data_IF_787662555620
#
_entry.id   IF_787662555620
#
_cell.length_a   1.000
_cell.length_b   1.000
_cell.length_c   1.000
_cell.angle_alpha   90.00
_cell.angle_beta   90.00
_cell.angle_gamma   90.00
#
_symmetry.space_group_name_H-M   'P 1'
#
loop_
_entity.id
_entity.type
_entity.pdbx_description
1 polymer ?
#
# COMPACT_ATOMS: atom_id res chain seq x y z
N UNK A 1 -9.89 13.19 6.40
CA UNK A 1 -10.86 11.98 5.35
C UNK A 1 -10.00 11.01 5.20
N UNK A 2 -9.74 10.05 6.39
CA UNK A 2 -9.39 8.36 6.32
C UNK A 2 -11.01 7.48 6.06
N UNK A 3 -11.82 8.42 6.21
CA UNK A 3 -13.12 7.95 6.17
C UNK A 3 -13.85 7.74 4.92
N UNK A 4 -13.37 8.24 3.84
CA UNK A 4 -13.79 8.82 1.96
C UNK A 4 -12.96 7.78 1.61
N UNK A 5 -11.68 7.43 1.66
CA UNK A 5 -10.87 6.81 1.51
C UNK A 5 -11.09 5.43 1.76
N UNK A 6 -11.55 4.88 2.92
CA UNK A 6 -12.09 3.48 3.55
C UNK A 6 -13.26 3.27 2.61
N UNK A 7 -14.11 4.27 2.31
CA UNK A 7 -15.52 3.85 2.04
C UNK A 7 -15.30 3.28 0.25
N UNK A 8 -14.30 4.15 -0.32
CA UNK A 8 -14.02 3.48 -1.77
C UNK A 8 -12.80 2.27 -1.96
N UNK A 9 -12.08 2.14 -0.77
CA UNK A 9 -11.76 0.74 -0.44
C UNK A 9 -12.18 -0.31 -0.28
N UNK A 10 -13.00 0.12 0.70
CA UNK A 10 -14.37 -1.31 0.79
C UNK A 10 -14.95 -1.87 -0.41
N UNK A 11 -15.43 -0.50 -0.83
CA UNK A 11 -16.21 -0.90 -1.96
C UNK A 11 -15.56 -2.11 -3.11
N UNK A 12 -13.75 -1.43 -2.59
CA UNK A 12 -13.28 -2.64 -3.92
C UNK A 12 -12.53 -3.81 -3.28
N UNK A 13 -13.10 -3.76 -1.85
CA UNK A 13 -12.80 -5.16 -1.09
C UNK A 13 -11.87 -5.34 -0.18
N UNK A 14 -11.44 -4.33 0.22
CA UNK A 14 -10.49 -3.82 1.45
C UNK A 14 -10.96 -4.44 2.90
N UNK A 15 -10.32 -5.02 3.40
CA UNK A 15 -10.28 -5.65 4.33
C UNK A 15 -10.56 -4.59 6.03
N UNK A 16 -9.19 -3.84 5.29
CA UNK A 16 -8.97 -2.84 7.03
C UNK A 16 -7.96 -2.28 5.78
N UNK A 17 -8.03 -0.28 6.73
CA UNK A 17 -7.03 1.03 6.23
C UNK A 17 -6.66 1.27 6.72
N UNK A 18 -5.43 1.86 6.60
CA UNK A 18 -4.65 3.18 7.72
C UNK A 18 -4.27 3.93 6.76
N UNK A 19 -3.42 5.21 7.97
CA UNK A 19 -2.62 6.13 7.25
C UNK A 19 -1.33 6.38 8.29
N UNK A 20 -0.46 6.86 8.04
CA UNK A 20 0.59 7.19 8.14
C UNK A 20 1.55 8.76 7.98
N UNK A 21 1.59 9.88 8.58
CA UNK A 21 2.38 11.10 8.05
C UNK A 21 3.44 10.70 7.56
N UNK A 22 4.22 11.58 6.74
CA UNK A 22 5.41 11.23 5.85
C UNK A 22 6.05 12.29 6.82
N UNK A 23 7.54 11.57 7.06
CA UNK A 23 8.15 12.59 7.93
C UNK A 23 9.50 12.45 7.49
N UNK A 24 10.45 12.81 7.93
CA UNK A 24 12.22 12.20 7.40
C UNK A 24 12.22 10.93 7.46
N UNK A 25 11.81 10.16 8.87
CA UNK A 25 11.94 8.63 9.35
C UNK A 25 10.75 7.93 8.33
N UNK A 26 9.79 8.30 7.73
CA UNK A 26 8.83 7.55 6.81
C UNK A 26 9.50 7.64 5.29
N UNK A 27 10.19 8.80 5.00
CA UNK A 27 11.41 8.82 3.67
C UNK A 27 12.14 7.67 3.87
N UNK A 28 13.31 7.52 4.24
CA UNK A 28 14.32 6.41 4.79
C UNK A 28 13.31 4.92 4.48
N UNK A 29 12.23 4.75 4.68
CA UNK A 29 11.49 3.77 4.42
C UNK A 29 11.32 3.51 2.87
N UNK A 30 11.61 4.25 1.94
CA UNK A 30 11.27 4.02 0.80
C UNK A 30 12.50 3.27 0.15
N UNK A 31 12.52 2.19 -1.10
CA UNK A 31 13.78 2.22 -1.08
C UNK A 31 14.38 3.07 -2.23
N UNK A 32 15.52 2.56 -2.31
CA UNK A 32 16.50 3.48 -2.93
C UNK A 32 16.39 3.58 -4.69
N UNK A 33 16.34 2.53 -5.29
CA UNK A 33 15.80 1.76 -6.74
C UNK A 33 14.46 0.84 -6.72
N UNK A 34 14.24 0.92 -7.52
CA UNK A 34 13.00 -0.20 -8.61
C UNK A 34 13.38 -0.79 -8.86
N UNK A 35 12.82 -2.09 -9.49
CA UNK A 35 13.21 -3.42 -10.13
C UNK A 35 13.96 -2.99 -11.74
N UNK A 36 13.62 -2.31 -11.84
CA UNK A 36 14.31 -1.24 -13.36
C UNK A 36 15.52 -0.18 -12.69
N UNK A 37 15.81 -0.61 -12.05
CA UNK A 37 17.01 0.76 -11.71
C UNK A 37 16.87 1.81 -11.41
N UNK A 38 15.26 2.38 -11.58
CA UNK A 38 14.96 3.81 -11.47
C UNK A 38 15.17 4.57 -9.91
N UNK A 39 15.71 5.24 -9.53
CA UNK A 39 15.81 5.63 -8.08
C UNK A 39 14.41 6.74 -7.83
N UNK A 40 14.11 6.18 -6.48
CA UNK A 40 12.91 6.96 -5.98
C UNK A 40 13.40 8.51 -5.34
N UNK A 41 12.55 9.11 -5.82
CA UNK A 41 13.35 10.89 -5.01
C UNK A 41 12.12 11.78 -4.87
N UNK A 42 11.57 12.14 -3.41
CA UNK A 42 11.13 13.39 -3.25
C UNK A 42 11.81 14.78 -3.51
N UNK A 43 10.90 15.61 -4.47
CA UNK A 43 10.93 16.91 -4.67
C UNK A 43 9.87 17.62 -4.15
N UNK A 44 10.09 18.52 -4.61
CA UNK A 44 9.19 20.43 -4.18
C UNK A 44 8.48 20.17 -5.58
N UNK A 45 7.47 19.39 -6.33
CA UNK A 45 7.36 19.53 -7.45
C UNK A 45 5.77 19.69 -7.15
N UNK A 46 4.65 19.93 -8.40
CA UNK A 46 3.19 20.04 -8.38
C UNK A 46 3.05 18.39 -8.37
N UNK A 47 3.24 17.58 -9.72
CA UNK A 47 2.81 16.44 -9.93
C UNK A 47 3.95 15.70 -9.84
N UNK A 48 3.83 14.15 -9.55
CA UNK A 48 4.49 13.02 -9.42
C UNK A 48 5.00 12.93 -11.20
N UNK A 49 6.31 12.43 -11.37
CA UNK A 49 6.73 12.27 -12.67
C UNK A 49 7.48 11.15 -12.82
N UNK A 50 8.14 10.69 -13.99
CA UNK A 50 8.68 9.46 -13.88
C UNK A 50 9.64 9.65 -15.42
N UNK A 51 11.00 9.64 -15.16
CA UNK A 51 12.21 10.01 -16.42
C UNK A 51 12.90 8.28 -16.42
N UNK A 52 13.76 8.51 -17.22
CA UNK A 52 14.41 7.68 -17.70
C UNK A 52 15.22 6.99 -16.39
N UNK A 53 15.91 7.68 -15.48
CA UNK A 53 16.32 7.39 -14.60
C UNK A 53 15.74 7.65 -13.03
N UNK A 54 14.38 7.75 -13.11
CA UNK A 54 14.24 8.57 -11.48
C UNK A 54 12.83 8.24 -11.72
N UNK A 55 12.23 8.25 -10.73
CA UNK A 55 10.41 8.06 -10.23
C UNK A 55 10.57 9.59 -9.15
N UNK A 56 9.86 10.04 -9.13
CA UNK A 56 9.79 11.67 -8.37
C UNK A 56 8.41 11.28 -7.72
N UNK A 57 8.44 11.55 -6.36
CA UNK A 57 7.37 11.28 -5.52
C UNK A 57 7.39 12.89 -5.18
N UNK A 58 6.02 13.37 -4.53
CA UNK A 58 6.13 14.52 -4.66
C UNK A 58 6.32 15.23 -3.04
N UNK A 59 6.68 16.29 -2.55
CA UNK A 59 6.78 16.30 -0.99
C UNK A 59 5.50 17.28 -0.49
N UNK A 60 5.24 17.32 -1.61
CA UNK A 60 3.24 17.46 -0.46
C UNK A 60 2.60 16.14 -0.64
N UNK A 61 2.99 15.12 -0.95
CA UNK A 61 2.57 13.57 -0.46
C UNK A 61 2.65 13.62 0.43
N UNK A 62 1.70 14.41 2.04
CA UNK A 62 2.35 14.09 3.46
C UNK A 62 1.60 12.58 3.65
N UNK A 63 1.06 11.78 3.39
CA UNK A 63 0.62 10.68 3.42
C UNK A 63 0.53 9.50 3.06
N UNK A 64 0.93 7.98 3.72
CA UNK A 64 1.10 6.81 3.45
C UNK A 64 -0.34 6.43 3.54
N UNK A 65 -1.45 6.32 2.54
CA UNK A 65 -2.05 5.62 2.82
C UNK A 65 -2.27 3.67 2.54
N UNK A 66 -2.61 2.85 3.50
CA UNK A 66 -2.65 1.82 3.27
C UNK A 66 -3.91 0.73 3.47
N UNK A 67 -3.51 -0.02 3.33
CA UNK A 67 -4.91 -1.06 3.04
C UNK A 67 -4.65 -2.85 3.11
N UNK A 68 -5.41 -3.21 3.91
CA UNK A 68 -4.97 -4.69 3.85
C UNK A 68 -6.33 -5.32 2.74
N UNK A 69 -6.01 -6.57 2.17
CA UNK A 69 -6.32 -7.32 1.22
C UNK A 69 -6.10 -8.64 1.73
N UNK A 70 -7.49 -9.73 2.08
CA UNK A 70 -7.39 -11.53 2.55
C UNK A 70 -7.76 -12.09 1.86
N UNK A 71 -6.84 -13.37 1.94
CA UNK A 71 -6.85 -14.44 1.26
C UNK A 71 -7.95 -15.18 1.75
N UNK A 72 -9.18 -15.59 0.95
CA UNK A 72 -10.45 -16.61 1.27
C UNK A 72 -9.72 -17.61 2.40
N UNK A 73 -10.17 -17.39 3.34
CA UNK A 73 -9.60 -18.31 4.75
C UNK A 73 -9.80 -20.00 4.64
N UNK A 74 -10.59 -20.45 3.91
CA UNK A 74 -11.02 -21.53 3.80
C UNK A 74 -10.17 -22.21 2.65
N UNK A 75 -9.64 -21.55 1.73
CA UNK A 75 -8.79 -21.78 0.77
C UNK A 75 -7.22 -22.23 1.26
N UNK A 76 -7.07 -20.99 1.87
CA UNK A 76 -5.98 -20.59 2.74
C UNK A 76 -5.84 -22.03 3.40
N UNK A 77 -6.66 -22.51 4.49
CA UNK A 77 -6.27 -23.58 5.34
C UNK A 77 -5.84 -24.74 4.77
N UNK A 78 -6.40 -24.90 2.95
CA UNK A 78 -6.49 -26.45 2.40
C UNK A 78 -5.18 -26.21 1.47
N UNK A 79 -4.25 -25.06 1.85
CA UNK A 79 -2.70 -24.67 0.79
C UNK A 79 -2.17 -26.37 1.33
N UNK A 80 -1.24 -26.76 0.33
CA UNK A 80 -0.79 -27.74 0.74
C UNK A 80 0.65 -27.75 1.07
N UNK A 81 1.05 -26.48 1.38
CA UNK A 81 2.23 -26.36 1.84
C UNK A 81 3.54 -25.96 0.65
N UNK A 82 3.38 -26.70 -0.37
CA UNK A 82 4.38 -26.89 -1.25
C UNK A 82 4.73 -25.62 -2.21
N UNK A 83 3.69 -24.49 -2.26
CA UNK A 83 3.64 -23.65 -3.54
C UNK A 83 2.35 -22.48 -2.82
N UNK A 84 2.68 -21.12 -3.31
CA UNK A 84 1.34 -20.87 -3.08
C UNK A 84 0.28 -21.16 -4.33
N UNK A 85 -1.02 -20.84 -3.39
CA UNK A 85 -1.94 -21.61 -4.81
C UNK A 85 -3.05 -19.94 -4.74
N UNK A 86 -3.99 -20.70 -5.39
CA UNK A 86 -5.22 -19.78 -6.08
C UNK A 86 -5.45 -18.87 -4.67
N UNK A 87 -5.39 -19.16 -3.25
CA UNK A 87 -5.92 -17.82 -2.78
C UNK A 87 -5.34 -16.86 -2.56
N UNK A 88 -3.99 -17.17 -2.99
CA UNK A 88 -2.39 -16.01 -2.72
C UNK A 88 -2.53 -15.08 -3.90
N UNK A 89 -2.92 -15.98 -5.32
CA UNK A 89 -3.11 -15.29 -6.34
C UNK A 89 -4.40 -14.21 -6.81
N UNK A 90 -5.57 -14.58 -6.36
CA UNK A 90 -6.53 -14.04 -6.33
C UNK A 90 -6.62 -12.41 -5.27
N UNK A 91 -5.47 -12.57 -4.85
CA UNK A 91 -5.52 -11.35 -2.90
C UNK A 91 -4.63 -10.59 -4.02
N UNK A 92 -3.97 -11.17 -4.63
CA UNK A 92 -3.00 -10.05 -5.18
C UNK A 92 -3.78 -9.56 -6.32
N UNK A 93 -4.64 -9.94 -7.16
CA UNK A 93 -5.33 -9.84 -8.71
C UNK A 93 -6.12 -8.62 -7.57
N UNK A 94 -7.21 -8.81 -6.94
CA UNK A 94 -7.76 -7.61 -5.96
C UNK A 94 -7.05 -6.54 -5.44
N UNK A 95 -6.04 -7.07 -4.79
CA UNK A 95 -4.95 -5.80 -4.16
C UNK A 95 -4.75 -4.51 -5.56
N UNK A 96 -4.40 -5.11 -6.87
CA UNK A 96 -4.00 -4.44 -7.80
C UNK A 96 -5.00 -3.55 -8.36
N UNK A 97 -6.68 -4.24 -8.53
CA UNK A 97 -7.57 -3.68 -8.99
C UNK A 97 -7.81 -2.33 -7.78
N UNK A 98 -7.90 -2.22 -7.01
CA UNK A 98 -8.29 -1.71 -5.36
C UNK A 98 -6.92 -0.62 -5.87
N UNK A 99 -5.72 -1.01 -6.13
CA UNK A 99 -4.31 0.26 -6.20
C UNK A 99 -4.60 1.35 -7.51
N UNK A 100 -4.83 0.36 -8.41
CA UNK A 100 -6.19 1.16 -9.83
C UNK A 100 -6.72 2.16 -9.23
N UNK A 101 -7.93 1.60 -8.77
CA UNK A 101 -9.43 2.61 -8.57
C UNK A 101 -9.15 3.80 -7.66
N UNK A 102 -8.13 3.22 -6.53
CA UNK A 102 -8.16 4.33 -5.78
C UNK A 102 -7.43 6.02 -6.31
N UNK A 103 -6.16 5.19 -6.37
CA UNK A 103 -5.34 6.34 -8.02
C UNK A 103 -6.41 7.29 -8.32
N UNK A 104 -7.36 6.68 -9.52
CA UNK A 104 -7.96 7.52 -10.21
C UNK A 104 -9.08 7.91 -9.54
N UNK A 105 -9.67 7.33 -8.22
CA UNK A 105 -10.79 8.40 -7.30
C UNK A 105 -10.12 8.96 -6.94
N UNK A 106 -8.71 9.40 -6.37
CA UNK A 106 -8.08 10.60 -5.90
C UNK A 106 -7.32 11.94 -6.70
N UNK A 107 -7.51 11.07 -8.15
CA UNK A 107 -6.68 11.80 -9.17
C UNK A 107 -8.08 12.98 -9.38
N UNK A 108 -9.63 12.40 -9.75
CA UNK A 108 -10.64 12.82 -9.86
C UNK A 108 -11.03 13.88 -8.67
N UNK A 109 -10.51 13.45 -7.55
CA UNK A 109 -10.77 14.91 -6.59
C UNK A 109 -9.63 15.63 -6.76
N UNK A 110 -8.86 15.66 -7.41
CA UNK A 110 -7.63 16.74 -7.78
C UNK A 110 -6.66 16.29 -7.25
N UNK A 111 -6.22 15.49 -6.67
CA UNK A 111 -4.99 14.71 -5.82
C UNK A 111 -4.12 13.56 -6.15
N UNK A 112 -2.74 13.87 -5.99
CA UNK A 112 -1.79 12.96 -6.23
C UNK A 112 -1.91 11.50 -5.65
N UNK A 113 -1.87 10.84 -5.85
CA UNK A 113 -1.45 8.91 -5.40
C UNK A 113 -0.62 8.45 -6.15
N UNK A 114 0.27 8.03 -5.33
CA UNK A 114 1.26 7.35 -6.16
C UNK A 114 2.30 6.49 -5.41
N UNK A 115 2.53 5.27 -6.07
CA UNK A 115 3.16 3.71 -5.96
C UNK A 115 2.11 3.09 -6.81
N UNK A 116 3.24 1.67 -6.55
CA UNK A 116 2.05 0.47 -7.06
C UNK A 116 1.99 -0.80 -6.07
N UNK A 117 0.84 -1.44 -5.64
CA UNK A 117 0.77 -2.32 -4.42
C UNK A 117 1.76 -3.03 -4.86
N UNK A 118 1.99 -4.48 -3.86
CA UNK A 118 3.13 -5.70 -4.41
C UNK A 118 4.45 -5.70 -4.42
N UNK A 119 4.70 -6.47 -5.04
CA UNK A 119 6.50 -6.37 -5.39
C UNK A 119 6.52 -6.51 -6.77
N UNK A 120 6.19 -5.41 -7.89
CA UNK A 120 6.63 -5.33 -8.60
C UNK A 120 6.87 -3.94 -9.16
N UNK A 121 7.16 -3.73 -10.35
CA UNK A 121 7.67 -2.26 -10.82
C UNK A 121 6.74 -1.11 -10.02
N UNK A 122 7.02 0.03 -9.55
CA UNK A 122 5.96 0.73 -8.70
C UNK A 122 6.14 0.54 -7.06
N UNK A 123 6.83 -0.21 -6.67
CA UNK A 123 6.57 -0.72 -5.23
C UNK A 123 7.56 0.18 -4.87
N UNK A 124 7.22 0.68 -3.85
CA UNK A 124 8.53 2.76 -3.05
C UNK A 124 8.66 2.02 -2.28
N UNK A 125 8.07 0.78 -1.21
CA UNK A 125 8.80 0.21 -0.16
C UNK A 125 8.06 -0.81 0.67
N UNK A 126 8.78 -1.26 1.74
CA UNK A 126 8.55 -2.61 2.37
C UNK A 126 7.04 -2.65 2.61
N UNK A 127 6.27 -2.93 2.10
CA UNK A 127 4.81 -2.85 2.47
C UNK A 127 4.17 -3.08 3.80
N UNK A 128 4.76 -4.40 4.06
CA UNK A 128 4.49 -4.85 5.78
C UNK A 128 4.73 -3.67 6.76
N UNK A 129 6.58 -3.00 6.40
CA UNK A 129 6.89 -2.29 7.41
C UNK A 129 5.54 -1.01 7.76
N UNK A 130 5.05 -0.21 6.49
CA UNK A 130 4.51 0.39 6.64
C UNK A 130 2.56 0.26 6.97
N UNK A 131 2.39 -0.93 6.73
CA UNK A 131 0.84 -1.70 7.30
C UNK A 131 1.29 -1.19 9.06
N UNK A 132 2.49 -1.94 9.33
CA UNK A 132 2.78 -1.84 11.00
C UNK A 132 2.48 -0.54 11.59
N UNK A 133 3.54 0.61 10.66
CA UNK A 133 3.15 2.19 11.10
C UNK A 133 1.92 2.63 11.35
N UNK A 134 0.90 1.58 10.21
CA UNK A 134 -0.40 2.72 10.25
C UNK A 134 -1.60 2.11 10.81
N UNK A 135 -0.42 1.33 11.67
CA UNK A 135 -2.21 0.59 12.79
C UNK A 135 -2.64 -0.57 12.44
N UNK A 136 -2.46 -1.33 11.39
CA UNK A 136 -2.45 -2.30 10.45
C UNK A 136 -2.14 -3.54 11.15
N UNK A 137 -1.80 -3.56 11.97
CA UNK A 137 -1.04 -4.82 12.87
C UNK A 137 0.42 -5.14 13.47
N UNK A 138 1.06 -6.12 13.74
CA UNK A 138 2.38 -6.61 14.06
C UNK A 138 3.27 -7.31 13.44
N UNK A 139 4.40 -7.21 13.43
CA UNK A 139 5.19 -8.50 13.03
C UNK A 139 5.20 -9.22 13.77
N UNK A 140 4.91 -10.32 13.08
CA UNK A 140 4.72 -11.69 13.84
C UNK A 140 6.36 -12.77 13.76
N UNK A 141 6.56 -13.52 14.37
CA UNK A 141 7.50 -14.62 14.34
C UNK A 141 7.58 -15.04 12.89
N UNK A 142 6.22 -14.84 12.09
CA UNK A 142 6.49 -15.79 10.88
C UNK A 142 6.81 -14.43 9.99
N UNK A 143 7.60 -13.21 10.14
CA UNK A 143 8.12 -12.07 9.46
C UNK A 143 6.72 -11.79 8.85
N UNK A 144 5.82 -11.72 8.94
CA UNK A 144 4.58 -11.43 8.15
C UNK A 144 3.46 -10.46 9.32
N UNK A 145 3.10 -9.24 8.99
CA UNK A 145 2.50 -8.34 9.82
C UNK A 145 0.79 -9.58 9.98
N UNK A 146 0.71 -9.50 11.14
CA UNK A 146 -0.51 -10.06 11.96
C UNK A 146 -1.67 -8.70 12.55
N UNK A 147 -2.49 -8.85 11.03
CA UNK A 147 -3.46 -8.45 11.77
C UNK A 147 -4.88 -8.96 12.94
N UNK A 148 -4.99 -7.86 13.67
CA UNK A 148 -5.62 -8.34 14.88
C UNK A 148 -6.82 -9.21 14.73
N UNK A 149 -7.89 -8.99 13.45
CA UNK A 149 -8.89 -9.24 13.35
C UNK A 149 -8.73 -10.53 12.49
N UNK A 150 -7.68 -10.71 11.39
CA UNK A 150 -7.25 -11.35 10.24
C UNK A 150 -6.35 -12.13 10.51
N UNK A 151 -5.41 -11.85 11.49
CA UNK A 151 -4.14 -12.71 11.62
C UNK A 151 -3.29 -12.84 10.44
N UNK A 152 -2.94 -13.69 9.99
CA UNK A 152 -1.72 -14.08 8.80
C UNK A 152 -2.82 -13.92 7.10
N UNK A 153 -4.14 -14.18 7.19
CA UNK A 153 -4.18 -14.47 5.89
C UNK A 153 -4.60 -12.80 5.42
N UNK A 154 -3.81 -12.01 6.28
CA UNK A 154 -3.73 -10.71 4.95
C UNK A 154 -2.80 -11.02 4.12
N UNK A 155 -2.94 -10.85 3.11
CA UNK A 155 -1.37 -10.86 2.23
C UNK A 155 -0.76 -9.98 1.45
N UNK A 156 -1.76 -9.30 0.62
CA UNK A 156 -2.03 -7.89 0.14
C UNK A 156 -2.02 -6.56 1.40
N UNK A 157 -0.91 -6.41 2.05
CA UNK A 157 -1.07 -4.99 3.22
C UNK A 157 0.23 -3.68 2.55
N UNK A 158 -0.79 -3.39 1.76
CA UNK A 158 -0.12 -2.06 0.86
C UNK A 158 -0.49 -0.90 0.70
N UNK A 159 -0.10 -0.41 -0.07
CA UNK A 159 0.03 1.54 0.34
C UNK A 159 0.89 1.88 -1.04
N UNK A 160 0.06 3.38 -0.73
CA UNK A 160 0.22 4.46 -1.68
C UNK A 160 0.65 5.84 -0.98
N UNK A 161 1.13 6.26 -1.72
CA UNK A 161 1.67 7.90 -1.06
C UNK A 161 0.91 8.94 -1.52
N UNK A 162 0.43 10.47 -0.95
CA UNK A 162 -0.86 10.94 -1.72
C UNK A 162 -0.66 12.20 -0.64
N UNK A 163 -1.13 13.54 -1.51
CA UNK A 163 -1.41 14.76 -0.93
C UNK A 163 -2.49 14.96 -0.62
N UNK A 164 -3.92 13.93 -0.47
CA UNK A 164 -5.14 13.85 0.12
C UNK A 164 -5.18 14.33 1.29
N UNK A 165 -6.12 15.09 1.66
CA UNK A 165 -5.61 15.32 3.38
C UNK A 165 -6.78 14.57 3.52
N UNK A 166 -5.67 13.69 4.47
CA UNK A 166 -5.90 12.28 5.46
C UNK A 166 -5.95 13.15 6.75
N UNK A 167 -6.84 12.97 7.68
CA UNK A 167 -6.19 13.23 9.67
C UNK A 167 -6.37 11.57 10.13
N UNK A 168 -4.95 11.40 10.23
CA UNK A 168 -4.71 10.08 11.13
C UNK A 168 -5.68 10.22 12.74
N UNK A 169 -6.65 8.83 12.53
CA UNK A 169 -7.23 8.92 13.88
C UNK A 169 -6.64 8.67 14.91
N UNK A 170 -6.90 9.83 15.95
CA UNK A 170 -5.86 9.69 17.05
C UNK A 170 -6.65 8.52 18.15
#
# INVERSE_FOLDING_TARGET
NLMTLRSVARLFGAEDVGCVEVDEDIKKMVFEADMDDKKYVFEDVDEAYETATKRVIPNKCKWVFTWTMRQPPNMTRHQAGRKENAPTYITYMRGHYLSCYIKDFTRGLGYTMVGAGGTGIGCVGATGGFAALSGLGELGRASYIIHPKYGLTNRAMWMHFTDFPIVPPR
#
